data_IF_753234658378
#
_entry.id   IF_753234658378
#
_cell.length_a   1.000
_cell.length_b   1.000
_cell.length_c   1.000
_cell.angle_alpha   90.00
_cell.angle_beta   90.00
_cell.angle_gamma   90.00
#
_symmetry.space_group_name_H-M   'P 1'
#
loop_
_entity.id
_entity.type
_entity.pdbx_description
1 polymer ?
#
# COMPACT_ATOMS: atom_id res chain seq x y z
N UNK A 1 23.33 12.62 -6.09
CA UNK A 1 23.07 11.73 -7.91
C UNK A 1 22.88 10.19 -7.15
N UNK A 2 21.43 9.84 -7.66
CA UNK A 2 21.01 8.72 -6.83
C UNK A 2 22.13 7.39 -7.69
N UNK A 3 22.28 7.18 -6.20
CA UNK A 3 23.04 5.62 -6.46
C UNK A 3 22.61 3.85 -6.63
N UNK A 4 22.39 3.98 -7.69
CA UNK A 4 21.42 3.13 -8.46
C UNK A 4 21.87 1.63 -8.95
N UNK A 5 21.99 0.73 -8.84
CA UNK A 5 22.13 -0.93 -9.12
C UNK A 5 21.49 -1.46 -9.89
N UNK A 6 21.46 -1.90 -11.05
CA UNK A 6 20.51 -2.89 -11.97
C UNK A 6 21.06 -4.51 -11.92
N UNK A 7 20.48 -5.06 -11.61
CA UNK A 7 20.77 -6.52 -11.86
C UNK A 7 19.88 -7.38 -12.87
N UNK A 8 20.67 -7.90 -13.55
CA UNK A 8 20.76 -9.24 -14.92
C UNK A 8 20.96 -10.43 -14.56
N UNK A 9 20.27 -11.10 -15.16
CA UNK A 9 20.84 -12.88 -15.64
C UNK A 9 21.94 -12.69 -16.41
N UNK A 10 22.49 -14.13 -16.64
CA UNK A 10 23.59 -13.92 -17.74
C UNK A 10 22.98 -14.25 -19.07
N UNK A 11 21.42 -14.62 -19.00
CA UNK A 11 20.56 -14.03 -20.19
C UNK A 11 20.46 -13.08 -20.46
N UNK A 12 20.78 -12.04 -19.75
CA UNK A 12 20.76 -10.74 -20.05
C UNK A 12 18.88 -10.24 -19.73
N UNK A 13 18.01 -11.31 -18.97
CA UNK A 13 16.66 -10.96 -18.07
C UNK A 13 16.97 -9.87 -16.88
N UNK A 14 16.54 -9.03 -17.00
CA UNK A 14 16.28 -7.74 -15.69
C UNK A 14 15.72 -9.18 -14.24
N UNK A 15 16.51 -8.72 -13.45
CA UNK A 15 16.40 -9.35 -12.19
C UNK A 15 15.84 -8.83 -10.96
N UNK A 16 15.98 -7.22 -11.21
CA UNK A 16 15.80 -6.32 -10.25
C UNK A 16 16.90 -5.02 -9.92
N UNK A 17 16.60 -4.50 -9.28
CA UNK A 17 17.39 -3.12 -8.62
C UNK A 17 17.49 -2.61 -7.90
N UNK A 18 18.14 -1.75 -7.26
CA UNK A 18 18.56 -1.23 -5.73
C UNK A 18 18.77 0.14 -5.56
N UNK A 19 18.23 0.90 -4.88
CA UNK A 19 18.30 2.23 -4.90
C UNK A 19 18.75 2.93 -3.78
N UNK A 20 20.28 3.48 -3.07
CA UNK A 20 20.35 4.65 -2.00
C UNK A 20 20.09 5.93 -2.66
N UNK A 21 18.67 6.15 -1.27
CA UNK A 21 18.29 6.97 -1.52
C UNK A 21 18.80 8.31 -1.10
N UNK A 22 19.56 8.20 0.63
CA UNK A 22 19.92 8.90 1.59
C UNK A 22 21.72 9.06 1.12
N UNK A 23 22.53 8.24 0.65
CA UNK A 23 23.69 7.88 0.65
C UNK A 23 24.45 7.33 2.00
N UNK A 24 24.00 6.50 2.51
CA UNK A 24 24.59 5.61 3.85
C UNK A 24 25.23 4.61 3.26
N UNK A 25 24.95 4.30 2.06
CA UNK A 25 25.67 2.77 1.08
C UNK A 25 25.34 1.71 1.45
N UNK A 26 23.69 1.42 2.48
CA UNK A 26 22.88 0.88 2.05
C UNK A 26 21.57 0.83 1.38
N UNK A 27 20.95 -0.13 0.85
CA UNK A 27 19.88 0.60 0.12
C UNK A 27 18.28 0.38 1.33
N UNK A 28 17.82 1.14 0.38
CA UNK A 28 16.36 1.79 0.69
C UNK A 28 15.42 1.50 -0.10
N UNK A 29 16.07 1.23 -1.42
CA UNK A 29 14.91 0.51 -2.09
C UNK A 29 14.93 -0.66 -3.01
N UNK A 30 14.33 -1.65 -2.89
CA UNK A 30 14.63 -2.99 -3.64
C UNK A 30 14.12 -3.33 -4.84
N UNK A 31 13.88 -3.06 -5.38
CA UNK A 31 12.90 -4.49 -6.82
C UNK A 31 13.56 -5.85 -7.23
N UNK A 32 12.58 -6.80 -7.06
CA UNK A 32 12.55 -7.86 -8.10
C UNK A 32 12.20 -8.54 -8.71
N UNK A 33 12.39 -8.46 -9.54
CA UNK A 33 11.73 -9.21 -11.32
C UNK A 33 11.45 -10.67 -11.30
N UNK A 34 9.88 -11.31 -11.25
CA UNK A 34 9.94 -12.65 -11.53
C UNK A 34 9.67 -12.76 -13.03
N UNK A 35 10.36 -13.40 -13.60
CA UNK A 35 9.97 -13.89 -14.89
C UNK A 35 8.97 -14.44 -15.39
N UNK A 36 8.41 -14.77 -14.61
CA UNK A 36 7.20 -15.04 -14.48
C UNK A 36 5.85 -14.60 -13.58
N UNK A 37 4.64 -14.33 -13.61
CA UNK A 37 4.29 -13.32 -14.96
C UNK A 37 4.07 -12.30 -14.72
N UNK A 38 5.31 -11.45 -15.10
CA UNK A 38 5.67 -10.17 -14.92
C UNK A 38 5.22 -9.66 -14.02
N UNK A 39 5.39 -10.13 -12.82
CA UNK A 39 5.35 -9.49 -11.78
C UNK A 39 6.68 -8.96 -10.94
N UNK A 40 6.25 -7.58 -10.87
CA UNK A 40 7.50 -6.87 -10.17
C UNK A 40 7.53 -6.90 -8.56
N UNK A 41 7.94 -6.79 -7.70
CA UNK A 41 7.62 -6.84 -6.53
C UNK A 41 8.76 -5.72 -5.69
N UNK A 42 8.58 -4.99 -5.27
CA UNK A 42 9.22 -3.85 -4.75
C UNK A 42 9.33 -3.15 -3.00
N UNK A 43 10.28 -2.82 -2.67
CA UNK A 43 10.09 -3.52 -1.57
C UNK A 43 11.20 -1.39 -0.77
N UNK A 44 10.99 -0.99 -0.14
CA UNK A 44 11.19 0.42 0.65
C UNK A 44 11.67 0.20 2.01
N UNK A 45 12.25 0.93 2.29
CA UNK A 45 12.88 1.41 4.04
C UNK A 45 12.69 3.05 3.84
N UNK A 46 11.39 3.63 4.34
CA UNK A 46 10.93 4.96 3.82
C UNK A 46 11.22 5.96 4.79
N UNK A 47 11.72 5.47 6.05
CA UNK A 47 12.39 5.70 7.21
C UNK A 47 14.04 5.86 7.48
N UNK A 48 14.03 5.33 6.93
CA UNK A 48 16.12 5.08 6.99
C UNK A 48 16.45 4.44 7.82
N UNK A 49 15.46 3.07 8.68
CA UNK A 49 15.99 2.55 9.40
C UNK A 49 16.65 1.37 9.45
N UNK A 50 17.06 1.10 8.19
CA UNK A 50 17.44 -0.17 8.01
C UNK A 50 16.81 -1.52 7.73
N UNK A 51 15.31 -1.49 8.25
CA UNK A 51 14.09 -2.35 8.09
C UNK A 51 13.12 -1.50 6.68
N UNK A 52 12.56 -2.93 5.95
CA UNK A 52 11.91 -2.78 4.78
C UNK A 52 10.19 -2.74 5.39
N UNK A 53 9.45 -1.74 5.80
CA UNK A 53 8.05 -1.82 6.08
C UNK A 53 7.23 -1.39 4.59
N UNK A 54 7.41 -1.10 3.94
CA UNK A 54 6.82 -0.65 2.80
C UNK A 54 6.82 -2.00 1.49
N UNK A 55 6.25 -2.80 1.02
CA UNK A 55 5.87 -3.43 0.35
C UNK A 55 5.44 -3.33 -1.04
N UNK A 56 5.28 -3.28 -1.89
CA UNK A 56 4.19 -2.97 -3.27
C UNK A 56 4.58 -4.31 -4.47
N UNK A 57 3.60 -4.89 -4.89
CA UNK A 57 3.17 -5.42 -6.32
C UNK A 57 2.94 -4.68 -7.78
N UNK A 58 3.82 -4.94 -8.52
CA UNK A 58 3.56 -4.26 -9.62
C UNK A 58 3.21 -5.17 -10.63
N UNK A 59 2.13 -4.97 -11.25
CA UNK A 59 1.87 -6.28 -12.41
C UNK A 59 1.43 -5.00 -13.94
N UNK A 60 1.62 -5.76 -14.83
CA UNK A 60 1.53 -5.31 -15.99
C UNK A 60 2.44 -3.78 -16.19
N UNK A 61 3.40 -3.53 -15.38
CA UNK A 61 3.81 -2.07 -15.51
C UNK A 61 3.12 -0.81 -14.43
N UNK A 62 2.07 -1.25 -13.66
CA UNK A 62 1.31 -0.58 -13.01
C UNK A 62 1.20 -1.33 -11.22
N UNK A 63 1.20 -0.14 -10.28
CA UNK A 63 0.79 -0.55 -9.03
C UNK A 63 -0.91 -1.27 -9.09
N UNK A 64 -0.46 -2.55 -8.21
CA UNK A 64 -1.62 -3.13 -8.23
C UNK A 64 -2.06 -3.23 -6.71
N UNK A 65 -1.20 -3.29 -5.33
CA UNK A 65 -1.14 -3.50 -4.17
C UNK A 65 -0.01 -3.20 -3.81
N UNK A 66 -0.24 -3.13 -2.42
CA UNK A 66 0.71 -2.37 -1.46
C UNK A 66 0.34 -2.65 0.09
N UNK A 67 1.19 -2.80 0.80
CA UNK A 67 1.41 -3.00 2.13
C UNK A 67 2.10 -2.32 3.36
N UNK A 68 2.16 -1.68 3.77
CA UNK A 68 2.95 -0.85 5.17
C UNK A 68 2.78 -1.19 6.41
N UNK A 69 3.98 -1.65 7.27
CA UNK A 69 4.13 -1.68 9.08
C UNK A 69 4.64 -0.49 9.27
N UNK A 70 3.88 0.60 9.95
CA UNK A 70 4.24 2.06 9.92
C UNK A 70 4.76 1.85 11.47
N UNK A 71 4.06 0.74 11.83
CA UNK A 71 4.66 0.91 13.56
C UNK A 71 5.89 -0.37 14.39
N UNK A 72 6.12 -1.15 13.21
CA UNK A 72 7.36 -2.42 12.86
C UNK A 72 7.01 -3.46 13.64
N UNK A 73 5.53 -3.53 14.13
CA UNK A 73 5.47 -4.69 15.36
C UNK A 73 5.19 -6.23 13.41
N UNK A 74 5.90 -6.12 12.62
CA UNK A 74 5.86 -7.12 11.66
C UNK A 74 4.21 -7.24 11.05
N UNK A 75 3.38 -7.03 11.27
CA UNK A 75 2.09 -6.55 10.66
C UNK A 75 1.51 -5.25 10.04
N UNK A 76 1.40 -5.83 8.99
CA UNK A 76 0.77 -4.38 7.80
C UNK A 76 0.05 -3.75 8.54
N UNK A 77 -0.39 -2.46 9.10
CA UNK A 77 -1.57 -1.61 9.45
C UNK A 77 -1.99 -0.54 8.35
N UNK A 78 -1.59 -1.26 7.03
CA UNK A 78 -1.90 -0.10 5.52
C UNK A 78 -1.62 -1.39 4.68
N UNK A 79 -3.02 -1.02 4.12
CA UNK A 79 -3.00 -1.95 2.46
C UNK A 79 -3.32 -1.16 1.77
N UNK A 80 -2.64 -1.00 0.69
CA UNK A 80 -3.10 0.01 -0.60
C UNK A 80 -3.93 -1.16 -1.79
N UNK A 81 -4.79 -0.95 -2.36
CA UNK A 81 -5.36 -1.52 -3.24
C UNK A 81 -5.74 0.01 -4.50
N UNK A 82 -4.78 -0.77 -5.88
CA UNK A 82 -4.70 -0.08 -7.09
C UNK A 82 -5.96 -0.84 -8.11
N UNK A 83 -6.10 0.08 -9.12
CA UNK A 83 -7.17 -0.24 -10.26
C UNK A 83 -6.23 0.47 -11.33
N UNK A 84 -5.63 0.15 -12.11
CA UNK A 84 -4.79 0.19 -13.29
C UNK A 84 -4.33 1.69 -12.97
N UNK A 85 -3.29 0.69 -11.78
CA UNK A 85 -2.30 2.07 -11.54
C UNK A 85 -2.88 3.38 -10.55
N UNK A 86 -4.03 3.51 -10.51
CA UNK A 86 -4.72 4.56 -10.07
C UNK A 86 -4.88 3.67 -8.58
N UNK A 87 -5.07 4.63 -7.34
CA UNK A 87 -5.15 4.21 -6.24
C UNK A 87 -6.95 3.83 -6.30
N UNK A 88 -7.50 3.00 -5.38
CA UNK A 88 -8.88 2.98 -5.38
C UNK A 88 -9.68 2.92 -3.86
N UNK A 89 -8.58 2.32 -2.95
CA UNK A 89 -8.85 2.57 -1.49
C UNK A 89 -7.73 1.94 -0.75
N UNK A 90 -7.76 2.37 0.79
CA UNK A 90 -6.58 2.10 1.37
C UNK A 90 -7.69 1.52 2.44
N UNK A 91 -6.90 0.62 2.91
CA UNK A 91 -7.63 -0.11 4.38
C UNK A 91 -6.25 0.16 5.63
N UNK A 92 -6.85 0.50 6.31
CA UNK A 92 -6.24 0.45 7.80
C UNK A 92 -6.57 -0.49 8.84
N UNK A 93 -5.57 -1.54 9.13
CA UNK A 93 -5.71 -2.52 9.69
C UNK A 93 -5.41 -2.65 11.03
N UNK A 94 -6.58 -3.28 11.80
CA UNK A 94 -5.39 -3.41 13.28
C UNK A 94 -5.21 -4.89 13.52
N UNK A 95 -3.84 -4.83 14.16
CA UNK A 95 -2.78 -5.91 13.80
C UNK A 95 -3.10 -6.76 14.90
N UNK A 96 -4.50 -6.93 15.59
CA UNK A 96 -4.47 -7.81 16.81
C UNK A 96 -5.52 -8.60 15.66
N UNK A 97 -6.31 -8.39 15.38
CA UNK A 97 -7.43 -9.09 14.14
C UNK A 97 -7.06 -9.13 13.10
N UNK A 98 -6.26 -8.29 12.35
CA UNK A 98 -6.20 -8.78 10.88
C UNK A 98 -7.06 -8.25 10.31
N UNK A 99 -8.11 -7.46 10.98
CA UNK A 99 -9.45 -6.80 10.05
C UNK A 99 -9.46 -5.22 10.24
N UNK A 100 -9.67 -4.45 8.91
CA UNK A 100 -9.83 -3.18 8.64
C UNK A 100 -10.53 -2.87 9.44
N UNK A 101 -10.39 -1.52 10.24
CA UNK A 101 -11.20 -0.69 10.97
C UNK A 101 -11.15 0.81 10.35
N UNK A 102 -10.94 0.79 9.36
CA UNK A 102 -11.55 2.27 7.76
C UNK A 102 -10.77 1.14 7.14
N UNK A 103 -12.02 1.93 5.52
CA UNK A 103 -11.62 1.42 4.47
C UNK A 103 -12.03 2.80 3.68
N UNK A 104 -11.25 3.35 3.25
CA UNK A 104 -10.88 5.20 2.37
C UNK A 104 -11.33 4.84 0.80
N UNK A 105 -12.20 5.26 0.42
CA UNK A 105 -12.31 4.64 -1.42
C UNK A 105 -12.10 6.39 -1.94
N UNK A 106 -11.26 6.05 -2.73
CA UNK A 106 -11.17 7.21 -3.70
C UNK A 106 -11.66 7.10 -4.99
N UNK A 107 -11.32 8.75 -5.71
CA UNK A 107 -12.17 9.11 -6.91
C UNK A 107 -10.91 10.21 -7.60
N UNK A 108 -9.88 9.83 -8.67
CA UNK A 108 -9.18 10.70 -9.11
C UNK A 108 -8.24 10.87 -8.34
N UNK A 109 -7.99 9.95 -6.60
CA UNK A 109 -7.00 10.88 -5.90
C UNK A 109 -7.59 11.69 -4.75
N UNK A 110 -9.03 11.89 -5.09
CA UNK A 110 -9.86 12.97 -4.06
C UNK A 110 -10.60 11.74 -3.15
N UNK A 111 -10.41 11.50 -2.05
CA UNK A 111 -10.73 10.95 -0.89
C UNK A 111 -12.41 11.10 -1.51
N UNK A 112 -13.41 10.04 -1.29
CA UNK A 112 -15.00 10.03 -1.56
C UNK A 112 -15.75 9.87 -0.44
N UNK A 113 -15.56 8.57 0.16
CA UNK A 113 -16.12 7.77 1.25
C UNK A 113 -14.47 7.20 1.89
N UNK A 114 -15.10 6.87 3.58
CA UNK A 114 -14.53 5.92 4.50
C UNK A 114 -15.88 5.19 5.21
N UNK A 115 -15.20 3.86 5.28
CA UNK A 115 -16.16 3.23 6.30
C UNK A 115 -14.86 2.61 7.02
N UNK A 116 -16.32 2.53 8.46
CA UNK A 116 -15.35 2.62 9.76
C UNK A 116 -15.95 1.84 10.65
N UNK A 117 -15.36 0.63 11.23
CA UNK A 117 -15.46 -0.08 12.56
C UNK A 117 -15.56 0.70 13.96
N UNK A 118 -16.65 1.52 13.90
CA UNK A 118 -17.31 2.37 15.47
C UNK A 118 -17.17 1.66 16.94
N UNK A 119 -17.59 0.76 16.50
CA UNK A 119 -17.42 -0.35 17.84
C UNK A 119 -16.58 -1.48 17.91
N UNK A 120 -15.83 -1.82 17.36
CA UNK A 120 -14.50 -2.62 17.48
C UNK A 120 -15.12 -4.08 17.37
N UNK A 121 -16.15 -4.46 17.09
CA UNK A 121 -16.50 -5.43 16.46
C UNK A 121 -15.66 -6.33 15.10
N UNK A 122 -14.87 -5.69 14.40
CA UNK A 122 -14.91 -6.68 13.19
C UNK A 122 -15.74 -6.18 12.06
N UNK A 123 -16.57 -5.29 12.31
CA UNK A 123 -17.43 -4.99 10.86
C UNK A 123 -17.34 -3.24 10.89
N UNK A 124 -17.34 -2.89 9.79
CA UNK A 124 -17.76 -1.81 9.32
C UNK A 124 -18.76 -1.23 9.45
N UNK A 125 -19.72 -0.66 10.40
CA UNK A 125 -20.68 -0.45 11.04
C UNK A 125 -20.83 1.38 10.54
N UNK A 126 -20.04 2.30 9.99
CA UNK A 126 -20.24 3.66 9.23
C UNK A 126 -20.05 4.12 8.22
N UNK A 127 -20.26 4.93 7.45
CA UNK A 127 -19.96 5.33 5.87
C UNK A 127 -19.96 6.50 6.32
N UNK A 128 -18.61 7.21 5.51
CA UNK A 128 -18.90 8.87 5.97
C UNK A 128 -18.57 9.33 3.91
N UNK A 129 -19.47 10.42 4.06
CA UNK A 129 -19.17 10.71 2.61
C UNK A 129 -18.11 12.19 2.57
N UNK A 130 -17.12 12.74 1.62
CA UNK A 130 -16.63 13.78 1.67
C UNK A 130 -16.79 14.64 0.68
N UNK A 131 -16.57 16.15 0.34
CA UNK A 131 -16.56 16.85 -0.65
C UNK A 131 -14.96 16.82 -0.81
N UNK A 132 -14.88 17.23 -2.10
CA UNK A 132 -13.57 17.53 -2.89
C UNK A 132 -12.48 18.35 -2.24
N UNK A 133 -13.22 19.21 -0.55
CA UNK A 133 -12.08 19.61 0.61
C UNK A 133 -12.21 18.98 1.58
N UNK A 134 -12.39 17.49 1.27
CA UNK A 134 -12.26 16.37 2.68
C UNK A 134 -13.07 16.86 3.64
N UNK A 135 -14.26 17.56 3.13
CA UNK A 135 -15.14 17.97 4.76
C UNK A 135 -16.31 16.80 4.32
N UNK A 136 -16.53 16.29 5.43
CA UNK A 136 -17.57 15.27 6.01
C UNK A 136 -18.93 15.91 5.37
N UNK A 137 -19.82 15.70 4.55
CA UNK A 137 -21.17 16.12 3.72
C UNK A 137 -21.90 15.23 4.05
N UNK A 138 -21.82 13.58 4.44
CA UNK A 138 -22.93 12.98 4.96
C UNK A 138 -22.31 11.88 5.79
N UNK A 139 -22.98 11.27 6.68
CA UNK A 139 -22.64 10.09 7.49
C UNK A 139 -24.15 9.55 7.95
N UNK A 140 -23.26 8.13 7.45
CA UNK A 140 -24.80 7.07 7.44
C UNK A 140 -24.19 5.94 8.48
N UNK A 141 -25.15 5.01 9.13
CA UNK A 141 -25.10 3.66 9.51
C UNK A 141 -25.13 2.63 8.49
N UNK A 142 -23.84 1.68 8.17
CA UNK A 142 -23.87 0.92 7.29
C UNK A 142 -24.25 -0.57 8.02
N UNK A 143 -25.01 -1.95 7.46
CA UNK A 143 -24.70 -2.81 7.69
C UNK A 143 -24.07 -3.52 6.77
N UNK A 144 -23.06 -3.70 6.48
CA UNK A 144 -21.99 -4.36 5.37
C UNK A 144 -22.19 -5.47 5.94
N UNK A 145 -23.54 -6.09 4.75
CA UNK A 145 -23.41 -7.88 4.86
C UNK A 145 -22.35 -7.96 3.72
N UNK A 146 -21.15 -8.70 4.16
CA UNK A 146 -20.22 -9.00 3.14
C UNK A 146 -21.12 -9.74 1.86
N UNK A 147 -21.51 -9.36 0.77
CA UNK A 147 -21.77 -10.04 -0.77
C UNK A 147 -20.79 -11.06 -1.03
#
# INVERSE_FOLDING_TARGET
MLDERWNYSASGAFLGSTVDRNFDRKADYRTHANQKPNLVTTEADDDFDGVFESKYRVKAGSFAYGEVDTDGDSYPDLKYYYKHGVLESTEYINSYSGLPVRVEHYRLGILTTAEVDTNDDGKLDKRYTYSNTAKIVREEAIDLTVQ
#
